data_IF_688862698311
#
_entry.id   IF_688862698311
#
_cell.length_a   1.000
_cell.length_b   1.000
_cell.length_c   1.000
_cell.angle_alpha   90.00
_cell.angle_beta   90.00
_cell.angle_gamma   90.00
#
_symmetry.space_group_name_H-M   'P 1'
#
loop_
_entity.id
_entity.type
_entity.pdbx_description
1 polymer ?
#
# COMPACT_ATOMS: atom_id res chain seq x y z
N UNK A 1 -14.39 -17.02 23.36
CA UNK A 1 -13.95 -16.45 24.97
C UNK A 1 -12.72 -16.47 25.65
N UNK A 2 -11.97 -17.62 24.94
CA UNK A 2 -10.80 -17.50 25.12
C UNK A 2 -9.57 -16.45 24.14
N UNK A 3 -9.83 -16.31 22.93
CA UNK A 3 -9.63 -15.41 21.81
C UNK A 3 -9.78 -13.68 22.50
N UNK A 4 -10.88 -12.96 23.29
CA UNK A 4 -11.19 -12.12 23.68
C UNK A 4 -9.63 -11.98 24.96
N UNK A 5 -9.22 -12.51 25.53
CA UNK A 5 -8.53 -12.62 27.08
C UNK A 5 -6.43 -12.41 26.41
N UNK A 6 -6.31 -13.37 25.31
CA UNK A 6 -5.79 -13.33 24.62
C UNK A 6 -4.95 -11.91 23.94
N UNK A 7 -5.95 -11.44 23.16
CA UNK A 7 -6.12 -10.40 22.35
C UNK A 7 -5.67 -9.31 23.31
N UNK A 8 -6.43 -9.16 24.38
CA UNK A 8 -5.86 -8.27 25.18
C UNK A 8 -4.57 -8.28 26.27
N UNK A 9 -4.14 -9.48 25.97
CA UNK A 9 -3.07 -9.44 26.35
C UNK A 9 -1.57 -9.20 25.64
N UNK A 10 -2.12 -9.74 24.24
CA UNK A 10 -1.25 -9.21 23.42
C UNK A 10 -1.20 -7.68 23.39
N UNK A 11 -2.50 -6.85 23.03
CA UNK A 11 -2.45 -5.43 23.02
C UNK A 11 -1.71 -4.87 24.53
N UNK A 12 -1.87 -5.39 25.34
CA UNK A 12 -0.86 -5.02 26.56
C UNK A 12 0.23 -5.12 26.90
N UNK A 13 0.66 -6.23 25.99
CA UNK A 13 2.11 -6.49 25.59
C UNK A 13 2.98 -4.94 24.39
N UNK A 14 2.15 -4.66 23.70
CA UNK A 14 2.61 -3.37 23.20
C UNK A 14 3.17 -2.60 23.39
N UNK A 15 4.16 -2.08 23.13
CA UNK A 15 4.94 -0.50 23.44
C UNK A 15 3.70 0.82 22.65
N UNK A 16 3.70 1.48 24.09
CA UNK A 16 2.54 2.50 24.44
C UNK A 16 2.32 3.24 22.82
N UNK A 17 3.66 3.66 22.46
CA UNK A 17 4.13 4.31 21.05
C UNK A 17 3.01 3.43 19.57
N UNK A 18 2.89 2.33 19.92
CA UNK A 18 2.24 1.09 19.03
C UNK A 18 1.07 1.26 19.40
N UNK A 19 0.97 1.38 20.49
CA UNK A 19 -0.65 1.18 21.06
C UNK A 19 -1.52 2.88 20.53
N UNK A 20 -0.67 3.81 20.94
CA UNK A 20 -1.00 5.20 20.50
C UNK A 20 -1.61 5.40 18.70
N UNK A 21 -0.49 4.67 18.11
CA UNK A 21 -0.74 4.86 16.89
C UNK A 21 -1.57 4.01 15.97
N UNK A 22 -2.05 2.60 16.39
CA UNK A 22 -3.15 1.11 15.83
C UNK A 22 -4.14 2.56 16.17
N UNK A 23 -4.23 2.76 17.40
CA UNK A 23 -5.38 3.37 17.91
C UNK A 23 -5.77 4.71 17.12
N UNK A 24 -5.04 5.09 16.91
CA UNK A 24 -5.11 6.53 15.45
C UNK A 24 -5.54 6.04 14.57
N UNK A 25 -5.07 4.99 13.82
CA UNK A 25 -5.37 4.47 12.44
C UNK A 25 -6.80 3.92 12.34
N UNK A 26 -7.26 3.03 13.68
CA UNK A 26 -8.57 3.20 14.00
C UNK A 26 -9.30 4.23 14.16
N UNK A 27 -9.10 4.99 15.01
CA UNK A 27 -9.90 6.47 14.82
C UNK A 27 -9.92 7.52 13.77
N UNK A 28 -8.85 7.55 12.84
CA UNK A 28 -9.21 8.36 11.87
C UNK A 28 -9.38 7.48 10.57
N UNK A 29 -9.67 6.35 10.57
CA UNK A 29 -10.61 5.72 9.43
C UNK A 29 -11.60 5.60 9.18
N UNK A 30 -12.38 5.87 7.74
CA UNK A 30 -13.75 6.19 7.38
C UNK A 30 -14.28 4.92 7.11
N UNK A 31 -13.96 3.96 7.17
CA UNK A 31 -14.08 2.69 7.06
C UNK A 31 -15.18 1.97 7.92
N UNK A 32 -16.21 1.11 6.97
CA UNK A 32 -17.46 0.87 7.79
C UNK A 32 -17.35 -0.61 7.41
N UNK A 33 -16.19 -1.65 7.40
CA UNK A 33 -15.83 -3.13 6.87
C UNK A 33 -14.57 -2.89 7.08
N UNK A 34 -13.94 -4.11 7.84
CA UNK A 34 -12.42 -4.71 7.89
C UNK A 34 -12.01 -4.68 6.71
N UNK A 35 -12.25 -4.59 5.09
CA UNK A 35 -12.07 -4.90 4.04
C UNK A 35 -11.75 -3.44 3.81
N UNK A 36 -12.44 -2.56 4.11
CA UNK A 36 -12.06 -1.39 3.60
C UNK A 36 -11.12 -0.47 4.75
N UNK A 37 -10.83 -1.11 5.72
CA UNK A 37 -10.22 -1.19 6.71
C UNK A 37 -8.78 -1.33 6.14
N UNK A 38 -8.40 -2.45 6.09
CA UNK A 38 -6.76 -3.39 5.20
C UNK A 38 -6.86 -2.41 4.47
N UNK A 39 -7.36 -2.03 2.86
CA UNK A 39 -7.75 -1.22 1.86
C UNK A 39 -6.92 0.49 2.22
N UNK A 40 -7.34 0.91 3.12
CA UNK A 40 -7.31 2.25 3.56
C UNK A 40 -6.18 2.60 3.98
N UNK A 41 -5.38 1.20 4.33
CA UNK A 41 -4.05 1.35 5.46
C UNK A 41 -3.07 1.05 4.71
N UNK A 42 -3.48 -0.11 3.83
CA UNK A 42 -2.68 -0.66 3.02
C UNK A 42 -2.20 -0.28 1.44
N UNK A 43 -3.03 0.42 0.76
CA UNK A 43 -3.65 0.94 -0.77
C UNK A 43 -3.26 2.76 -0.23
N UNK A 44 -4.30 3.10 0.88
CA UNK A 44 -4.07 4.63 0.79
C UNK A 44 -5.70 5.53 0.20
N UNK A 45 -5.28 6.72 -0.12
CA UNK A 45 -6.30 7.57 -0.92
C UNK A 45 -6.02 7.72 -2.06
N UNK A 46 -6.85 7.56 -3.18
CA UNK A 46 -6.44 7.37 -4.42
C UNK A 46 -5.90 8.87 -5.17
N UNK A 47 -4.51 8.91 -5.62
CA UNK A 47 -3.46 9.72 -5.71
C UNK A 47 -4.45 10.87 -6.72
N UNK A 48 -5.46 9.98 -7.89
CA UNK A 48 -5.90 11.04 -8.43
C UNK A 48 -7.23 11.78 -8.15
N UNK A 49 -7.87 11.66 -7.39
CA UNK A 49 -9.13 12.09 -6.65
C UNK A 49 -9.22 12.28 -5.17
N UNK A 50 -7.84 11.92 -4.22
CA UNK A 50 -7.90 11.56 -3.12
C UNK A 50 -9.11 10.91 -2.07
N UNK A 51 -9.64 10.20 -2.90
CA UNK A 51 -11.07 9.30 -2.68
C UNK A 51 -10.20 8.21 -1.11
N UNK A 52 -10.91 7.72 -0.56
CA UNK A 52 -10.71 6.66 0.04
C UNK A 52 -10.79 5.23 -0.51
N UNK A 53 -11.55 5.25 -0.80
CA UNK A 53 -12.93 4.33 -1.49
C UNK A 53 -11.77 3.24 -2.74
N UNK A 54 -11.36 2.54 -2.42
CA UNK A 54 -9.64 2.12 -3.14
C UNK A 54 -9.81 0.89 -2.42
N UNK A 55 -8.97 0.06 -3.10
CA UNK A 55 -8.99 -1.77 -3.30
C UNK A 55 -7.90 -2.03 -3.66
N UNK A 56 -6.71 -2.97 -2.75
CA UNK A 56 -6.19 -3.76 -3.74
C UNK A 56 -6.42 -4.65 -5.23
N UNK A 57 -5.74 -5.32 -6.05
CA UNK A 57 -6.56 -5.94 -7.14
C UNK A 57 -5.57 -7.53 -6.97
N UNK A 58 -5.52 -8.32 -5.90
CA UNK A 58 -4.95 -9.15 -5.57
C UNK A 58 -5.96 -10.33 -5.87
N UNK A 59 -7.56 -9.87 -5.79
CA UNK A 59 -8.35 -11.03 -6.04
C UNK A 59 -8.96 -10.96 -7.80
N UNK A 60 -8.41 -9.64 -8.28
CA UNK A 60 -9.08 -9.07 -9.32
C UNK A 60 -8.43 -10.07 -10.76
N UNK A 61 -8.96 -11.14 -11.57
CA UNK A 61 -8.63 -12.07 -12.63
C UNK A 61 -8.23 -10.89 -13.85
N UNK A 62 -6.90 -10.91 -13.84
CA UNK A 62 -5.87 -11.04 -15.48
C UNK A 62 -4.15 -9.72 -14.25
N UNK A 63 -4.85 -9.45 -13.12
CA UNK A 63 -3.97 -8.12 -12.48
C UNK A 63 -3.49 -9.13 -11.38
N UNK A 64 -4.20 -9.77 -10.39
CA UNK A 64 -3.79 -10.82 -9.29
C UNK A 64 -2.26 -10.53 -8.39
N UNK A 65 -2.02 -8.79 -8.02
CA UNK A 65 -1.33 -7.92 -7.64
C UNK A 65 -1.64 -7.41 -6.51
N UNK A 66 -1.12 -7.88 -5.48
CA UNK A 66 -2.04 -6.88 -3.77
C UNK A 66 -1.30 -5.59 -3.86
N UNK A 67 -0.33 -5.21 -4.81
CA UNK A 67 0.55 -3.32 -4.93
C UNK A 67 -0.34 -3.12 -5.75
N UNK A 68 -0.65 -3.08 -6.65
CA UNK A 68 -1.66 -2.47 -7.71
C UNK A 68 -2.98 -2.07 -6.86
N UNK A 69 -3.12 -0.73 -6.88
CA UNK A 69 -4.68 -0.23 -6.03
C UNK A 69 -5.41 0.38 -7.15
N UNK A 70 -7.13 0.34 -6.81
CA UNK A 70 -8.04 0.53 -7.83
C UNK A 70 -8.78 1.07 -6.65
N UNK A 71 -9.41 2.81 -7.62
CA UNK A 71 -10.23 3.50 -6.96
C UNK A 71 -11.28 3.31 -7.29
N UNK A 72 -12.38 3.10 -6.48
CA UNK A 72 -13.70 2.66 -6.97
C UNK A 72 -14.53 3.73 -6.78
N UNK A 73 -14.14 4.39 -6.80
CA UNK A 73 -15.11 6.56 -7.45
C UNK A 73 -14.68 6.46 -8.61
N UNK A 74 -13.29 6.61 -9.23
CA UNK A 74 -12.95 7.14 -10.23
C UNK A 74 -12.00 6.25 -11.23
N UNK A 75 -12.15 4.80 -11.10
CA UNK A 75 -11.55 3.43 -11.89
C UNK A 75 -9.92 3.61 -12.23
N UNK A 76 -9.56 4.56 -11.57
CA UNK A 76 -7.91 4.92 -11.43
C UNK A 76 -7.42 3.88 -10.95
N UNK A 77 -6.28 3.33 -11.56
CA UNK A 77 -5.39 2.24 -11.51
C UNK A 77 -3.79 2.86 -11.32
N UNK A 78 -3.06 2.75 -10.06
CA UNK A 78 -1.72 2.73 -10.02
C UNK A 78 -1.16 1.64 -9.37
N UNK A 79 -0.08 2.00 -9.12
CA UNK A 79 0.91 1.16 -8.25
C UNK A 79 0.80 1.63 -6.87
N UNK A 80 0.60 0.64 -5.25
CA UNK A 80 0.42 1.42 -3.95
C UNK A 80 1.58 1.44 -3.87
N UNK A 81 3.11 1.02 -4.02
CA UNK A 81 4.67 1.51 -3.90
C UNK A 81 4.95 2.79 -4.47
N UNK A 82 5.05 3.09 -5.61
CA UNK A 82 5.36 4.23 -6.50
C UNK A 82 4.50 5.13 -6.96
N UNK A 83 3.11 5.29 -6.68
CA UNK A 83 2.00 5.95 -7.29
C UNK A 83 1.83 6.11 -8.36
N UNK A 84 2.42 5.26 -9.21
CA UNK A 84 2.51 5.93 -10.88
C UNK A 84 1.01 4.81 -11.23
N UNK A 85 0.59 6.13 -12.48
CA UNK A 85 -0.78 5.22 -12.89
C UNK A 85 -0.13 4.17 -14.31
N UNK A 86 -1.24 2.79 -14.11
CA UNK A 86 -0.93 1.38 -14.66
C UNK A 86 -2.08 2.09 -16.02
N UNK A 87 -1.93 2.46 -16.72
CA UNK A 87 -2.69 2.72 -18.07
C UNK A 87 -2.64 2.00 -19.30
N UNK A 88 -1.89 0.94 -19.54
CA UNK A 88 -1.57 0.27 -20.24
C UNK A 88 -1.30 -1.32 -20.38
N UNK A 89 -0.88 -1.24 -18.95
CA UNK A 89 -0.40 -2.86 -18.20
C UNK A 89 -1.31 -2.68 -17.13
N UNK A 90 -1.06 -3.86 -16.32
CA UNK A 90 -2.41 -3.90 -14.81
C UNK A 90 -0.83 -4.55 -13.83
N UNK A 91 0.27 -4.52 -14.45
CA UNK A 91 1.68 -4.87 -13.33
C UNK A 91 2.70 -3.73 -13.36
N UNK A 92 3.10 -2.76 -12.26
CA UNK A 92 4.32 -1.88 -12.41
C UNK A 92 5.62 -2.57 -12.48
N UNK A 93 6.96 -1.59 -13.33
CA UNK A 93 7.66 -2.28 -13.38
C UNK A 93 9.01 -1.56 -12.50
N UNK A 94 8.49 -0.78 -11.76
CA UNK A 94 9.29 -0.54 -10.62
C UNK A 94 9.95 -1.95 -9.80
N UNK A 95 9.73 -3.04 -9.36
CA UNK A 95 10.63 -3.76 -8.71
C UNK A 95 11.42 -4.53 -10.30
N UNK A 96 11.35 -4.59 -11.28
CA UNK A 96 12.26 -4.91 -12.12
C UNK A 96 13.59 -3.67 -12.41
N UNK A 97 13.10 -2.58 -12.40
CA UNK A 97 14.10 -1.46 -12.36
C UNK A 97 14.58 -1.59 -11.20
N UNK A 98 14.13 -1.93 -9.91
CA UNK A 98 15.33 -1.74 -8.73
C UNK A 98 15.86 -2.94 -8.51
N UNK A 99 15.36 -4.45 -9.02
CA UNK A 99 16.56 -5.16 -8.85
C UNK A 99 17.66 -5.17 -9.94
N UNK A 100 17.59 -4.18 -11.12
CA UNK A 100 18.88 -4.17 -11.49
C UNK A 100 19.60 -2.90 -11.23
N UNK A 101 19.11 -2.18 -10.25
CA UNK A 101 19.66 -0.83 -10.16
C UNK A 101 21.32 -1.51 -9.02
N UNK A 102 22.29 -0.68 -9.91
CA UNK A 102 23.46 -1.18 -8.96
C UNK A 102 24.02 -0.18 -7.77
N UNK A 103 23.00 0.61 -7.19
CA UNK A 103 22.61 1.64 -6.06
C UNK A 103 22.16 1.15 -5.17
N UNK A 104 21.81 -0.06 -5.29
CA UNK A 104 21.25 -0.60 -4.17
C UNK A 104 22.09 -1.41 -3.15
N UNK A 105 22.20 -1.59 -2.34
CA UNK A 105 22.34 -2.15 -1.14
C UNK A 105 23.29 -3.61 -1.14
N UNK A 106 23.76 -4.22 -0.33
CA UNK A 106 23.57 -5.63 -0.09
C UNK A 106 22.70 -6.43 0.42
N UNK A 107 21.16 -5.92 0.29
CA UNK A 107 20.24 -6.74 0.20
C UNK A 107 19.52 -6.29 -0.69
N UNK A 108 19.74 -5.11 -1.65
CA UNK A 108 18.59 -5.15 -2.98
C UNK A 108 17.73 -4.09 -2.84
N UNK A 109 17.95 -3.29 -1.24
CA UNK A 109 17.36 -1.99 -1.12
C UNK A 109 18.31 -0.66 -1.72
N UNK A 110 17.19 0.35 -1.72
CA UNK A 110 17.66 1.79 -2.19
C UNK A 110 17.19 2.32 -0.65
N UNK A 111 17.85 3.42 -0.33
CA UNK A 111 17.36 4.30 0.71
C UNK A 111 16.77 5.45 0.16
N UNK A 112 15.77 5.09 -1.19
CA UNK A 112 15.08 6.74 -1.79
C UNK A 112 13.86 5.95 -2.03
N UNK A 113 12.54 6.81 -1.84
CA UNK A 113 11.42 6.08 -1.77
C UNK A 113 11.00 6.10 -3.34
N UNK A 114 10.32 4.94 -3.46
CA UNK A 114 10.11 4.45 -5.13
C UNK A 114 9.49 6.15 -5.79
N UNK A 115 8.60 7.13 -5.24
CA UNK A 115 8.18 8.25 -5.88
C UNK A 115 9.47 9.37 -6.42
N UNK A 116 10.17 9.06 -5.14
CA UNK A 116 11.35 9.99 -5.60
C UNK A 116 12.52 9.91 -6.77
N UNK A 117 12.64 8.94 -6.91
CA UNK A 117 13.39 7.69 -7.28
C UNK A 117 13.72 8.23 -9.26
N UNK A 118 14.57 9.07 -9.75
CA UNK A 118 14.97 9.51 -10.90
C UNK A 118 15.15 8.37 -12.16
N UNK A 119 15.51 7.12 -11.49
CA UNK A 119 15.49 6.08 -12.95
C UNK A 119 14.32 5.37 -13.06
N UNK A 120 13.54 5.44 -11.91
CA UNK A 120 12.37 5.14 -12.05
C UNK A 120 10.93 6.03 -13.08
N UNK A 121 11.20 7.12 -12.51
CA UNK A 121 11.06 8.24 -13.24
C UNK A 121 11.24 8.78 -15.22
N UNK A 122 12.64 8.06 -15.63
CA UNK A 122 12.96 8.33 -16.83
C UNK A 122 12.41 7.54 -17.30
N UNK A 123 12.27 5.86 -16.68
CA UNK A 123 11.71 5.04 -17.68
C UNK A 123 10.13 4.84 -17.60
N UNK A 124 9.20 5.53 -17.31
CA UNK A 124 7.85 5.77 -17.53
C UNK A 124 7.40 7.50 -18.20
N UNK A 125 8.42 8.36 -18.29
CA UNK A 125 8.43 9.51 -18.98
C UNK A 125 8.32 9.34 -20.80
#
# INVERSE_FOLDING_TARGET
MEDDDEILRIWASLPKDIQETLKKAVDESSAVTEEQFIAEIMIGECPKCGSKNTKDCEEIEGIEDLTVGLCMNCGFLWCSECGRPLVHVTYCKHWEICDECEEADEMGMCDIDPIECEKLNKEFD
#
